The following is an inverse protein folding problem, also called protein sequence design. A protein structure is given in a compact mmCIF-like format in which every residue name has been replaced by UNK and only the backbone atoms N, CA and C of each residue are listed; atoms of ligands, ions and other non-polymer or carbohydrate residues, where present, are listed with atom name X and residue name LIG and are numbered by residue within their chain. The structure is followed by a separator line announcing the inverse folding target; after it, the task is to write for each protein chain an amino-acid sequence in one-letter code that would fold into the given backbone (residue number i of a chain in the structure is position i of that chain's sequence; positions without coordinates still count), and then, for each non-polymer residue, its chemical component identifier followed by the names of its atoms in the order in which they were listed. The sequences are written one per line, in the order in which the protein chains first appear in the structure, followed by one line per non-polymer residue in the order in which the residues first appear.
data_IF_074723909750
#
_entry.id   IF_074723909750
#
_cell.length_a   1.000
_cell.length_b   1.000
_cell.length_c   1.000
_cell.angle_alpha   90.00
_cell.angle_beta   90.00
_cell.angle_gamma   90.00
#
_symmetry.space_group_name_H-M   'P 1'
#
loop_
_entity.id
_entity.type
_entity.pdbx_description
1 polymer ?
#
# COMPACT_ATOMS: atom_id res chain seq x y z
N UNK A 1 9.52 -30.24 -10.32
CA UNK A 1 9.67 -29.08 -10.88
C UNK A 1 9.96 -28.99 -11.96
N UNK A 2 9.36 -27.80 -12.88
CA UNK A 2 9.20 -27.76 -14.29
C UNK A 2 10.25 -27.10 -14.77
N UNK A 3 11.08 -26.49 -14.11
CA UNK A 3 12.33 -25.43 -14.67
C UNK A 3 12.22 -24.17 -15.11
N UNK A 4 11.19 -24.09 -15.04
CA UNK A 4 10.51 -22.49 -14.98
C UNK A 4 11.11 -21.57 -14.37
N UNK A 5 11.25 -20.38 -14.49
CA UNK A 5 11.98 -19.11 -13.42
C UNK A 5 11.09 -18.78 -12.27
N UNK A 6 11.42 -18.53 -11.35
CA UNK A 6 10.76 -18.09 -10.39
C UNK A 6 10.97 -16.64 -10.28
N UNK A 7 9.92 -15.48 -10.55
CA UNK A 7 10.21 -13.82 -10.14
C UNK A 7 9.33 -13.95 -9.21
N UNK A 8 9.21 -12.82 -7.79
CA UNK A 8 8.27 -12.33 -7.03
C UNK A 8 8.07 -11.00 -7.84
N UNK A 9 7.08 -10.39 -8.02
CA UNK A 9 6.51 -8.94 -8.04
C UNK A 9 6.17 -8.46 -7.27
N UNK A 10 6.70 -7.31 -6.40
CA UNK A 10 6.37 -6.38 -4.89
C UNK A 10 5.34 -5.25 -5.64
N UNK A 11 4.30 -5.09 -4.59
CA UNK A 11 3.76 -3.77 -4.85
C UNK A 11 3.56 -2.85 -3.27
N UNK A 12 4.63 -3.44 -2.89
CA UNK A 12 5.29 -2.25 -1.27
C UNK A 12 6.61 -3.00 -1.15
N UNK A 13 6.87 -2.57 0.30
CA UNK A 13 8.37 -2.73 0.83
C UNK A 13 8.06 -4.80 1.25
N UNK A 14 9.21 -5.08 0.84
CA UNK A 14 9.44 -6.51 0.84
C UNK A 14 9.49 -7.05 2.28
N UNK A 15 8.69 -6.95 2.96
CA UNK A 15 8.15 -7.48 4.38
C UNK A 15 8.56 -8.89 4.64
N UNK A 16 8.02 -9.75 3.80
CA UNK A 16 8.32 -11.44 3.59
C UNK A 16 10.05 -11.59 3.32
N UNK A 17 10.19 -10.94 2.37
CA UNK A 17 11.88 -10.94 2.18
C UNK A 17 12.92 -10.89 3.06
N UNK A 18 12.33 -9.72 3.71
CA UNK A 18 13.19 -8.87 5.00
C UNK A 18 12.86 -9.14 6.83
N UNK A 19 11.58 -10.04 6.54
CA UNK A 19 11.59 -10.86 7.51
C UNK A 19 12.15 -12.40 7.48
N UNK A 20 12.15 -13.19 6.54
CA UNK A 20 13.16 -14.19 5.63
C UNK A 20 14.19 -14.28 6.20
N UNK A 21 14.79 -13.09 5.74
CA UNK A 21 16.64 -12.55 5.68
C UNK A 21 16.68 -12.79 7.28
N UNK A 22 15.81 -11.72 8.35
CA UNK A 22 16.11 -12.02 9.72
C UNK A 22 15.81 -13.43 10.40
N UNK A 23 15.35 -14.21 9.50
CA UNK A 23 14.41 -15.46 10.60
C UNK A 23 15.66 -16.46 10.24
N UNK A 24 16.40 -16.47 9.16
CA UNK A 24 17.53 -16.99 8.44
C UNK A 24 18.62 -16.95 9.67
N UNK A 25 19.13 -15.46 9.54
CA UNK A 25 20.23 -15.09 10.22
C UNK A 25 19.89 -15.83 12.13
N UNK A 26 18.90 -15.64 12.48
CA UNK A 26 18.60 -15.75 13.78
C UNK A 26 18.96 -17.47 13.91
N UNK A 27 18.05 -18.27 13.36
CA UNK A 27 18.02 -19.70 13.19
C UNK A 27 19.70 -20.35 12.98
N UNK A 28 20.77 -19.15 12.81
CA UNK A 28 22.10 -19.80 12.73
C UNK A 28 23.11 -19.52 13.72
N UNK A 29 21.94 -19.01 14.81
CA UNK A 29 22.52 -18.46 16.09
C UNK A 29 22.48 -19.72 17.23
N UNK A 30 23.44 -19.78 18.32
CA UNK A 30 23.19 -20.99 19.49
C UNK A 30 22.23 -20.59 19.73
N UNK A 31 22.10 -19.83 20.73
CA UNK A 31 21.06 -19.42 21.63
C UNK A 31 19.61 -18.88 21.72
N UNK A 32 18.89 -19.11 20.32
CA UNK A 32 17.92 -18.67 20.03
C UNK A 32 16.85 -19.53 19.63
N UNK A 33 15.50 -19.52 19.87
CA UNK A 33 14.35 -20.27 19.29
C UNK A 33 13.64 -19.35 18.11
N UNK A 34 13.19 -20.29 17.60
CA UNK A 34 13.31 -21.39 17.15
C UNK A 34 14.11 -22.08 16.36
N UNK A 35 14.69 -23.41 16.60
CA UNK A 35 16.22 -24.61 16.46
C UNK A 35 15.66 -25.09 14.88
N UNK A 36 14.67 -24.86 14.75
CA UNK A 36 14.07 -25.18 13.30
C UNK A 36 13.42 -24.37 12.18
N UNK A 37 13.69 -24.31 10.87
CA UNK A 37 13.57 -23.36 9.92
C UNK A 37 11.29 -24.33 9.34
N UNK A 38 10.57 -23.71 10.06
CA UNK A 38 9.45 -23.79 10.36
C UNK A 38 8.61 -23.33 8.76
N UNK A 39 9.45 -22.57 7.70
CA UNK A 39 8.81 -22.49 6.82
C UNK A 39 9.05 -23.81 6.10
N UNK A 40 10.61 -24.08 5.91
CA UNK A 40 10.99 -25.63 5.66
C UNK A 40 10.06 -26.69 6.12
N UNK A 41 10.52 -26.73 6.93
CA UNK A 41 9.48 -27.83 7.90
C UNK A 41 8.28 -28.08 7.29
N UNK A 42 7.38 -27.62 7.15
CA UNK A 42 5.98 -26.99 6.58
C UNK A 42 5.98 -27.63 4.76
N UNK A 43 6.79 -27.16 4.45
CA UNK A 43 6.88 -27.26 2.87
C UNK A 43 7.39 -28.49 2.23
N UNK A 44 8.14 -29.38 4.01
CA UNK A 44 8.45 -30.76 3.29
C UNK A 44 7.34 -31.69 2.80
N UNK A 45 6.92 -32.07 3.80
CA UNK A 45 5.72 -33.38 3.07
C UNK A 45 5.25 -33.13 1.43
N UNK A 46 4.75 -31.81 0.70
CA UNK A 46 4.82 -31.42 -0.25
C UNK A 46 5.83 -31.51 -0.98
N UNK A 47 6.81 -31.40 -0.79
CA UNK A 47 8.25 -31.28 -1.83
C UNK A 47 8.47 -32.40 -1.83
N UNK A 48 8.63 -33.22 -0.60
CA UNK A 48 9.09 -35.31 -0.70
C UNK A 48 7.85 -36.11 -2.00
N UNK A 49 7.03 -35.50 -1.78
CA UNK A 49 6.13 -35.75 -2.92
C UNK A 49 6.51 -35.32 -4.38
N UNK A 50 7.05 -34.41 -4.31
CA UNK A 50 7.41 -34.38 -6.10
C UNK A 50 9.10 -34.58 -6.18
N UNK A 51 9.75 -35.37 -5.26
CA UNK A 51 11.19 -35.54 -4.93
C UNK A 51 12.19 -34.77 -5.24
N UNK A 52 11.63 -33.74 -4.62
CA UNK A 52 12.44 -32.07 -4.20
C UNK A 52 12.63 -32.25 -2.63
N UNK A 53 13.92 -31.03 -2.54
CA UNK A 53 14.48 -30.45 -1.40
C UNK A 53 14.43 -29.37 -1.42
N UNK A 54 13.63 -28.57 0.02
CA UNK A 54 13.67 -27.29 0.51
C UNK A 54 15.07 -26.28 -0.19
N UNK A 55 14.18 -24.89 -0.68
CA UNK A 55 15.36 -23.84 -1.61
C UNK A 55 14.73 -22.67 -0.81
N UNK A 56 15.60 -21.85 -0.79
CA UNK A 56 15.17 -20.83 -0.69
C UNK A 56 14.76 -19.88 -1.69
N UNK A 57 14.99 -20.42 -3.00
CA UNK A 57 14.17 -19.59 -4.02
C UNK A 57 12.67 -20.31 -4.00
N UNK A 58 12.29 -21.18 -3.28
CA UNK A 58 10.98 -21.69 -3.34
C UNK A 58 9.90 -20.42 -2.06
N UNK A 59 10.77 -19.49 -1.59
CA UNK A 59 9.66 -18.20 -0.64
C UNK A 59 10.21 -17.32 -1.78
N UNK A 60 11.68 -16.87 -1.91
CA UNK A 60 11.93 -15.66 -2.07
C UNK A 60 12.07 -15.45 -3.63
N UNK A 61 11.77 -16.14 -4.39
CA UNK A 61 12.50 -16.23 -5.75
C UNK A 61 13.89 -16.42 -5.81
N UNK A 62 14.07 -16.40 -7.49
CA UNK A 62 15.34 -16.37 -7.93
C UNK A 62 15.98 -14.53 -8.17
N UNK A 63 14.79 -13.69 -8.58
CA UNK A 63 14.64 -12.50 -8.29
C UNK A 63 13.52 -11.98 -7.79
N UNK A 64 13.35 -10.41 -7.19
CA UNK A 64 12.70 -9.33 -7.40
C UNK A 64 11.98 -8.63 -7.91
N UNK A 65 11.29 -8.86 -8.93
CA UNK A 65 10.74 -6.69 -9.47
C UNK A 65 10.13 -5.86 -8.20
N UNK A 66 10.71 -4.87 -8.20
CA UNK A 66 10.34 -4.00 -7.27
C UNK A 66 10.47 -2.64 -7.78
N UNK A 67 9.34 -2.11 -7.47
CA UNK A 67 8.91 -0.46 -7.72
C UNK A 67 9.11 0.26 -6.82
N UNK A 68 9.79 -0.25 -5.85
CA UNK A 68 10.24 0.31 -4.34
C UNK A 68 11.27 1.41 -4.41
N UNK A 69 10.88 2.75 -4.51
CA UNK A 69 11.76 3.79 -4.19
C UNK A 69 13.38 2.99 -3.90
N UNK A 70 14.65 2.86 -4.33
CA UNK A 70 16.03 2.37 -3.83
C UNK A 70 16.20 2.97 -2.16
N UNK A 71 15.71 3.80 -1.75
CA UNK A 71 15.99 4.45 -0.39
C UNK A 71 14.95 4.15 0.74
N UNK A 72 13.87 3.51 0.29
CA UNK A 72 12.80 2.95 1.11
C UNK A 72 12.60 1.81 1.03
N UNK A 73 13.83 1.01 0.55
CA UNK A 73 14.21 -0.77 0.75
C UNK A 73 14.62 -1.27 1.74
N UNK A 74 13.55 -2.38 2.47
CA UNK A 74 14.31 -2.99 3.75
C UNK A 74 15.89 -3.71 3.31
N UNK A 75 16.38 -3.44 4.38
CA UNK A 75 17.57 -4.37 4.07
C UNK A 75 17.37 -6.07 4.23
N UNK A 76 17.49 -6.69 2.99
CA UNK A 76 17.71 -7.99 2.59
C UNK A 76 18.42 -8.41 1.39
N UNK A 77 19.39 -9.85 2.19
CA UNK A 77 20.19 -9.87 0.44
C UNK A 77 19.36 -10.57 -0.13
N UNK A 78 18.99 -9.83 -0.96
CA UNK A 78 18.02 -10.83 -1.92
C UNK A 78 18.33 -9.58 -3.44
N UNK A 79 18.06 -10.70 -4.92
CA UNK A 79 18.00 -10.34 -5.91
C UNK A 79 17.04 -8.98 -6.09
N UNK A 80 17.09 -7.62 -6.59
CA UNK A 80 16.18 -7.13 -6.26
C UNK A 80 15.86 -6.26 -7.77
N UNK A 81 14.86 -6.29 -9.09
CA UNK A 81 15.05 -5.81 -10.52
C UNK A 81 14.43 -4.34 -10.05
N UNK A 82 14.86 -3.10 -10.31
CA UNK A 82 14.55 -2.10 -9.90
C UNK A 82 13.45 -1.51 -11.08
N UNK A 83 12.13 -1.32 -10.73
CA UNK A 83 11.36 -1.02 -12.19
C UNK A 83 10.77 0.38 -11.65
N UNK A 84 10.43 1.28 -12.71
CA UNK A 84 9.78 2.18 -12.38
C UNK A 84 8.22 2.07 -11.94
N UNK A 85 7.70 3.01 -10.72
CA UNK A 85 5.95 2.77 -10.54
C UNK A 85 5.72 3.64 -11.02
N UNK A 86 4.74 3.65 -12.16
CA UNK A 86 3.82 4.10 -12.90
C UNK A 86 2.18 3.91 -12.09
N UNK A 87 2.01 5.16 -11.31
CA UNK A 87 0.25 4.88 -10.90
C UNK A 87 -0.75 4.95 -11.76
N UNK A 88 -1.85 3.94 -11.89
CA UNK A 88 -2.96 3.42 -12.67
C UNK A 88 -3.96 3.57 -11.38
N UNK A 89 -4.57 4.64 -11.42
CA UNK A 89 -5.67 5.14 -10.67
C UNK A 89 -7.10 4.87 -11.27
N UNK A 90 -7.49 3.77 -11.86
CA UNK A 90 -8.21 3.74 -12.98
C UNK A 90 -8.29 4.86 -14.23
N UNK A 91 -9.93 5.15 -14.49
CA UNK A 91 -10.10 5.85 -15.53
C UNK A 91 -11.24 6.27 -15.60
N UNK A 92 -11.42 8.26 -15.54
CA UNK A 92 -12.49 8.77 -15.29
C UNK A 92 -12.19 10.31 -16.26
N UNK A 93 -13.51 10.91 -15.81
CA UNK A 93 -14.09 12.00 -16.89
C UNK A 93 -13.26 13.32 -16.12
N UNK A 94 -12.40 13.64 -16.51
CA UNK A 94 -11.64 15.69 -15.74
C UNK A 94 -13.06 16.00 -15.29
N UNK A 95 -13.58 16.31 -14.19
CA UNK A 95 -14.39 17.41 -13.62
C UNK A 95 -14.00 18.91 -14.16
N UNK A 96 -15.42 19.37 -14.77
CA UNK A 96 -14.75 21.14 -14.97
C UNK A 96 -13.82 21.97 -13.80
N UNK A 97 -14.46 21.88 -12.64
CA UNK A 97 -13.52 22.38 -11.54
C UNK A 97 -12.18 21.74 -11.61
N UNK A 98 -11.99 20.82 -11.76
CA UNK A 98 -10.38 20.63 -11.47
C UNK A 98 -9.46 20.99 -12.76
N UNK A 99 -9.76 21.61 -13.71
CA UNK A 99 -9.35 21.94 -14.64
C UNK A 99 -8.57 23.92 -14.60
N UNK A 100 -9.27 24.09 -13.78
CA UNK A 100 -9.09 25.69 -12.85
C UNK A 100 -7.93 25.37 -12.00
N UNK A 101 -7.30 26.61 -12.13
CA UNK A 101 -5.83 26.48 -10.60
C UNK A 101 -6.84 26.64 -9.92
N UNK A 102 -6.44 26.01 -8.41
CA UNK A 102 -7.52 26.63 -7.80
C UNK A 102 -6.93 27.83 -6.45
N UNK A 103 -7.78 28.39 -5.96
CA UNK A 103 -7.61 30.03 -5.76
C UNK A 103 -6.76 29.97 -4.45
N UNK A 104 -6.98 28.83 -3.46
CA UNK A 104 -6.83 28.23 -2.62
C UNK A 104 -5.68 27.33 -2.47
N UNK A 105 -4.57 26.67 -0.92
CA UNK A 105 -4.10 25.48 -1.12
C UNK A 105 -5.08 24.12 -1.35
N UNK A 106 -4.98 23.42 -2.09
CA UNK A 106 -5.83 22.26 -2.42
C UNK A 106 -5.11 21.08 -1.32
N UNK A 107 -5.65 20.54 -0.30
CA UNK A 107 -5.52 19.41 -0.11
C UNK A 107 -6.25 18.27 -0.28
N UNK A 108 -5.53 16.99 -0.95
CA UNK A 108 -6.11 15.62 -0.76
C UNK A 108 -6.77 15.02 0.17
N UNK A 109 -7.74 14.34 0.65
CA UNK A 109 -8.06 13.42 1.56
C UNK A 109 -8.43 12.62 0.73
N UNK A 110 -8.08 10.89 1.24
CA UNK A 110 -8.02 9.72 0.70
C UNK A 110 -8.01 8.83 1.54
N UNK A 111 -9.25 7.93 1.87
CA UNK A 111 -9.18 6.81 3.32
C UNK A 111 -8.99 5.34 2.02
N UNK A 112 -8.01 5.47 0.81
CA UNK A 112 -8.15 4.26 -0.20
C UNK A 112 -9.61 3.72 -0.79
N UNK A 113 -9.72 2.67 -1.66
CA UNK A 113 -11.03 1.85 -2.12
C UNK A 113 -10.76 0.35 -1.53
N UNK A 114 -9.30 0.03 -1.02
CA UNK A 114 -8.76 -1.08 -0.24
C UNK A 114 -9.63 -1.21 0.92
N UNK A 115 -9.08 0.00 1.43
CA UNK A 115 -9.69 0.47 3.42
C UNK A 115 -10.78 0.27 3.56
N UNK A 116 -11.42 0.34 2.64
CA UNK A 116 -13.33 0.71 2.71
C UNK A 116 -13.81 -0.76 2.78
N UNK A 117 -13.09 -1.78 1.69
CA UNK A 117 -13.60 -2.74 1.63
C UNK A 117 -13.32 -4.26 2.17
N UNK A 118 -12.14 -3.75 3.34
CA UNK A 118 -11.36 -4.85 3.78
C UNK A 118 -11.25 -4.68 5.06
N UNK A 119 -11.33 -3.23 5.27
CA UNK A 119 -10.56 -3.01 6.75
C UNK A 119 -12.22 -2.06 7.66
N UNK A 120 -13.27 -2.58 7.16
CA UNK A 120 -14.32 -2.00 8.13
C UNK A 120 -14.99 -1.45 9.35
N UNK A 121 -13.80 -1.83 10.35
CA UNK A 121 -13.82 -1.91 11.29
C UNK A 121 -12.35 -0.57 11.70
N UNK A 122 -11.26 0.08 11.10
CA UNK A 122 -10.20 0.92 10.83
C UNK A 122 -11.25 2.16 10.54
N UNK A 123 -12.40 2.97 11.63
CA UNK A 123 -12.78 3.51 11.39
C UNK A 123 -11.30 4.79 12.11
N UNK A 124 -10.86 5.78 10.33
CA UNK A 124 -10.46 6.77 10.88
C UNK A 124 -11.73 7.70 11.14
N UNK A 125 -11.64 8.40 11.96
CA UNK A 125 -13.01 9.49 12.25
C UNK A 125 -13.13 10.48 11.36
N UNK A 126 -13.67 10.43 10.15
CA UNK A 126 -13.57 11.34 9.39
C UNK A 126 -14.58 12.71 9.98
N UNK A 127 -15.47 12.66 11.04
CA UNK A 127 -15.57 13.77 11.48
C UNK A 127 -15.00 14.49 12.25
N UNK A 128 -13.82 14.18 13.22
CA UNK A 128 -12.89 15.11 13.89
C UNK A 128 -11.73 14.87 12.54
N UNK A 129 -11.16 14.79 11.45
CA UNK A 129 -10.84 15.29 10.62
C UNK A 129 -11.44 16.38 9.39
N UNK A 130 -12.66 16.29 9.70
CA UNK A 130 -13.63 17.45 8.77
C UNK A 130 -13.50 18.71 9.91
N UNK A 131 -13.81 18.45 11.02
CA UNK A 131 -13.74 19.41 12.08
C UNK A 131 -12.60 20.02 12.28
N UNK A 132 -11.30 19.18 12.26
CA UNK A 132 -10.02 19.78 11.88
C UNK A 132 -9.42 20.37 11.14
N UNK A 133 -10.17 20.48 10.13
CA UNK A 133 -9.67 21.31 8.92
C UNK A 133 -10.84 22.59 8.46
N UNK A 134 -11.86 22.49 9.57
CA UNK A 134 -12.65 23.49 8.84
C UNK A 134 -12.67 24.85 8.93
N UNK A 135 -11.96 25.42 10.22
CA UNK A 135 -11.02 26.53 10.12
C UNK A 135 -9.92 27.11 9.19
N UNK A 136 -9.60 26.01 8.72
CA UNK A 136 -8.06 26.66 7.51
C UNK A 136 -8.73 26.78 6.41
N UNK A 137 -7.99 27.87 6.10
CA UNK A 137 -7.96 28.66 4.74
C UNK A 137 -7.08 27.52 3.78
N UNK A 138 -7.80 26.17 3.16
CA UNK A 138 -7.51 25.58 2.88
C UNK A 138 -8.67 24.95 1.76
N UNK A 139 -8.90 24.22 0.55
CA UNK A 139 -9.79 23.39 -0.22
C UNK A 139 -9.50 22.18 -0.21
N UNK A 140 -10.15 21.36 0.90
CA UNK A 140 -10.14 19.93 1.36
C UNK A 140 -11.07 18.84 0.35
N UNK A 141 -10.15 18.25 -1.05
CA UNK A 141 -11.18 17.45 -1.65
C UNK A 141 -11.49 16.01 -1.31
N UNK A 142 -12.25 15.68 -0.43
CA UNK A 142 -12.30 14.51 0.29
C UNK A 142 -12.89 13.07 -0.95
N UNK A 143 -12.38 12.10 -0.98
CA UNK A 143 -12.47 11.30 -1.53
C UNK A 143 -13.70 10.23 -0.71
N UNK A 144 -14.28 10.50 -0.19
CA UNK A 144 -15.96 10.35 0.95
C UNK A 144 -16.60 9.40 -0.02
N UNK A 145 -17.39 8.31 -0.15
CA UNK A 145 -18.66 7.45 -0.50
C UNK A 145 -19.83 8.24 0.25
N UNK A 146 -21.05 7.86 -0.35
CA UNK A 146 -22.14 8.42 0.20
C UNK A 146 -22.59 7.69 1.76
N UNK A 147 -21.98 6.69 2.08
CA UNK A 147 -22.07 5.52 3.30
C UNK A 147 -21.52 6.74 4.24
N UNK A 148 -19.90 6.63 4.30
CA UNK A 148 -18.95 7.26 5.20
C UNK A 148 -19.93 8.66 5.62
N UNK A 149 -20.29 10.15 4.63
CA UNK A 149 -20.82 10.41 4.91
C UNK A 149 -21.98 10.49 6.08
N UNK A 150 -22.34 9.53 5.05
CA UNK A 150 -24.07 9.25 6.43
C UNK A 150 -23.82 9.11 7.76
N UNK A 151 -22.27 8.19 7.92
CA UNK A 151 -22.37 7.40 9.43
C UNK A 151 -21.18 8.59 9.55
N UNK A 152 -20.78 9.26 9.03
CA UNK A 152 -19.79 10.62 9.98
C UNK A 152 -21.33 11.27 10.91
N UNK A 153 -22.39 11.35 10.25
CA UNK A 153 -23.58 12.66 10.99
C UNK A 153 -23.08 14.02 11.12
N UNK A 154 -21.84 14.50 10.33
CA UNK A 154 -21.43 15.93 10.48
C UNK A 154 -21.71 16.46 9.53
N UNK A 155 -22.09 17.66 9.25
CA UNK A 155 -22.40 18.72 8.45
C UNK A 155 -20.82 18.94 7.68
N UNK A 156 -20.83 18.62 6.63
CA UNK A 156 -19.84 19.37 5.48
C UNK A 156 -19.35 20.56 5.73
N UNK A 157 -18.06 20.93 6.00
CA UNK A 157 -17.81 22.39 5.87
C UNK A 157 -17.86 23.17 4.80
N UNK A 158 -18.09 24.35 4.27
CA UNK A 158 -17.90 24.99 3.64
C UNK A 158 -16.48 24.78 2.39
N UNK A 159 -15.29 24.90 2.92
CA UNK A 159 -14.32 24.21 2.58
C UNK A 159 -13.84 23.49 1.74
N UNK A 160 -14.66 22.17 2.20
CA UNK A 160 -14.67 20.35 1.84
C UNK A 160 -15.19 20.52 0.64
N UNK A 161 -15.11 19.35 -0.35
CA UNK A 161 -15.68 19.58 -1.56
C UNK A 161 -15.58 17.84 -1.17
N UNK A 162 -16.79 17.09 -1.11
CA UNK A 162 -16.69 15.37 -1.17
C UNK A 162 -16.81 14.87 -2.23
N UNK A 163 -16.28 14.34 -2.80
CA UNK A 163 -16.45 12.96 -4.07
C UNK A 163 -15.86 11.93 -4.05
N UNK A 164 -17.47 10.84 -4.60
CA UNK A 164 -17.39 9.29 -4.65
C UNK A 164 -16.21 8.89 -4.94
N UNK A 165 -15.49 8.92 -6.24
CA UNK A 165 -14.05 8.78 -6.91
C UNK A 165 -13.41 10.09 -7.56
N UNK A 166 -12.50 10.08 -7.19
CA UNK A 166 -11.70 10.98 -8.80
C UNK A 166 -10.27 10.11 -8.22
N UNK A 167 -9.54 9.78 -9.95
CA UNK A 167 -8.31 9.39 -9.65
C UNK A 167 -7.35 10.07 -9.46
N UNK A 168 -6.42 9.95 -8.29
CA UNK A 168 -5.41 10.70 -7.46
C UNK A 168 -4.32 11.05 -9.09
N UNK A 169 -4.13 10.32 -9.42
CA UNK A 169 -3.21 10.87 -10.78
C UNK A 169 -3.75 12.43 -11.42
N UNK A 170 -5.36 12.38 -11.54
CA UNK A 170 -5.81 13.67 -11.97
C UNK A 170 -6.10 15.19 -10.62
N UNK A 171 -6.12 14.68 -9.71
CA UNK A 171 -6.06 15.57 -8.29
C UNK A 171 -4.64 15.83 -7.79
N UNK A 172 -3.77 15.14 -7.47
CA UNK A 172 -2.66 15.61 -7.09
C UNK A 172 -1.83 16.48 -7.53
N UNK A 173 -1.47 16.57 -8.89
CA UNK A 173 -0.79 17.40 -9.68
C UNK A 173 -1.74 18.96 -9.25
N UNK A 174 -2.49 19.44 -8.61
CA UNK A 174 -3.01 20.67 -8.05
C UNK A 174 -3.06 20.75 -7.14
N UNK A 175 -2.58 19.74 -5.77
CA UNK A 175 -2.64 19.67 -4.61
C UNK A 175 -1.21 20.59 -3.98
N UNK A 176 -1.19 20.56 -2.79
CA UNK A 176 -0.36 21.65 -2.18
C UNK A 176 0.03 19.92 -0.88
N UNK A 177 -0.80 19.26 -0.24
CA UNK A 177 -0.68 17.95 0.44
C UNK A 177 -1.59 17.25 0.10
N UNK A 178 -1.37 16.05 0.82
CA UNK A 178 -2.24 14.78 0.83
C UNK A 178 -2.59 14.20 1.88
N UNK A 179 -3.62 13.70 2.64
CA UNK A 179 -4.01 13.27 3.54
C UNK A 179 -4.64 11.70 3.28
N UNK A 180 -3.53 10.46 4.32
CA UNK A 180 -3.96 9.27 3.45
C UNK A 180 -3.30 7.85 4.39
N UNK A 181 -4.27 6.87 4.51
CA UNK A 181 -3.50 6.15 5.49
C UNK A 181 -2.89 4.94 5.06
N UNK A 182 -1.88 5.51 4.26
CA UNK A 182 -0.56 4.87 3.63
C UNK A 182 -0.75 3.67 2.90
N UNK A 183 -2.15 3.04 2.21
CA UNK A 183 -2.53 2.56 1.31
C UNK A 183 -1.46 1.93 0.37
N UNK A 184 -0.79 0.98 -0.15
CA UNK A 184 0.30 0.93 -1.62
C UNK A 184 -0.36 1.88 -3.31
N UNK A 185 -1.47 2.30 -3.46
CA UNK A 185 -1.80 2.38 -4.25
C UNK A 185 -1.90 4.02 -4.13
N UNK A 186 -1.92 4.61 -3.35
CA UNK A 186 -1.70 6.12 -2.87
C UNK A 186 -0.62 6.65 -3.19
#
# INVERSE_FOLDING_TARGET
VCGAAHARLLWGLDHFGWARTRFAERLGLPDTEPHEDLMAAMMRPTLERFGQDFAEELLVGQWTVDPTPQRLRLPADLRYVPVRWVPYNGAAAVPPWLRERPERPRVCLTLGVSGRKFFADDDVPVAGLLDAVAGLDIELVATLDRDQLAASRVEVPANVRTVDYLPLNLLLPTCSAIVHHGGAGT
#
